data_IF_267796058823
#
_entry.id   IF_267796058823
#
_cell.length_a   1.000
_cell.length_b   1.000
_cell.length_c   1.000
_cell.angle_alpha   90.00
_cell.angle_beta   90.00
_cell.angle_gamma   90.00
#
_symmetry.space_group_name_H-M   'P 1'
#
loop_
_entity.id
_entity.type
_entity.pdbx_description
1 polymer ?
#
# COMPACT_ATOMS: atom_id res chain seq x y z
N UNK A 1 -14.98 -17.41 54.96
CA UNK A 1 -15.39 -16.66 53.64
C UNK A 1 -14.68 -15.79 52.86
N UNK A 2 -13.25 -16.74 52.64
CA UNK A 2 -12.31 -15.48 52.12
C UNK A 2 -10.86 -16.45 51.10
N UNK A 3 -11.88 -17.10 50.54
CA UNK A 3 -10.49 -18.01 49.79
C UNK A 3 -10.71 -17.96 48.12
N UNK A 4 -11.60 -17.27 48.13
CA UNK A 4 -12.34 -17.60 46.24
C UNK A 4 -12.20 -16.85 45.69
N UNK A 5 -11.74 -15.40 45.55
CA UNK A 5 -10.99 -13.77 44.98
C UNK A 5 -10.18 -14.19 44.21
N UNK A 6 -8.74 -15.38 44.37
CA UNK A 6 -7.88 -15.84 44.14
C UNK A 6 -7.47 -15.85 42.67
N UNK A 7 -8.88 -16.59 41.99
CA UNK A 7 -8.70 -17.58 41.36
C UNK A 7 -9.53 -17.18 39.71
N UNK A 8 -9.65 -15.66 39.77
CA UNK A 8 -10.53 -15.04 38.24
C UNK A 8 -9.36 -13.97 37.74
N UNK A 9 -7.98 -14.22 38.04
CA UNK A 9 -7.22 -13.22 37.33
C UNK A 9 -6.48 -13.28 36.10
N UNK A 10 -6.20 -14.34 35.68
CA UNK A 10 -5.16 -15.49 35.24
C UNK A 10 -5.83 -15.33 33.48
N UNK A 11 -6.92 -15.22 33.46
CA UNK A 11 -7.17 -15.73 32.09
C UNK A 11 -7.49 -14.81 30.86
N UNK A 12 -6.57 -13.49 30.90
CA UNK A 12 -6.75 -12.47 29.57
C UNK A 12 -5.47 -12.14 29.15
N UNK A 13 -4.29 -13.52 28.72
CA UNK A 13 -3.10 -13.59 27.74
C UNK A 13 -3.28 -14.14 26.40
N UNK A 14 -4.75 -13.96 26.06
CA UNK A 14 -4.74 -15.05 24.84
C UNK A 14 -4.05 -13.89 23.85
N UNK A 15 -3.67 -13.75 23.31
CA UNK A 15 -2.56 -12.66 22.11
C UNK A 15 -3.38 -12.61 21.02
N UNK A 16 -3.49 -11.24 21.67
CA UNK A 16 -3.57 -9.97 19.92
C UNK A 16 -2.95 -10.56 18.95
N UNK A 17 -2.60 -11.46 18.66
CA UNK A 17 -2.26 -11.57 17.41
C UNK A 17 -2.91 -11.13 16.17
N UNK A 18 -2.69 -10.15 15.73
CA UNK A 18 -3.29 -9.15 14.82
C UNK A 18 -2.81 -9.80 13.55
N UNK A 19 -4.18 -10.15 12.41
CA UNK A 19 -4.50 -11.21 11.59
C UNK A 19 -3.36 -10.58 10.62
N UNK A 20 -2.98 -11.61 9.52
CA UNK A 20 -2.13 -11.18 8.58
C UNK A 20 -3.18 -9.92 7.23
N UNK A 21 -2.64 -9.38 6.73
CA UNK A 21 -3.26 -8.79 5.92
C UNK A 21 -4.11 -9.85 4.71
N UNK A 22 -4.93 -9.21 4.21
CA UNK A 22 -6.29 -9.48 3.54
C UNK A 22 -6.06 -9.41 2.10
N UNK A 23 -5.37 -10.45 1.56
CA UNK A 23 -4.90 -10.41 0.00
C UNK A 23 -5.64 -9.45 -1.07
N UNK A 24 -6.89 -10.05 -1.00
CA UNK A 24 -8.12 -8.87 -1.45
C UNK A 24 -8.73 -7.58 -0.92
N UNK A 25 -8.09 -6.98 0.14
CA UNK A 25 -8.13 -6.04 0.70
C UNK A 25 -7.12 -5.27 0.20
N UNK A 26 -5.49 -5.66 0.60
CA UNK A 26 -4.60 -4.94 -0.44
C UNK A 26 -4.49 -4.62 -1.72
N UNK A 27 -5.02 -5.32 -2.25
CA UNK A 27 -5.57 -4.95 -3.77
C UNK A 27 -6.55 -3.79 -3.83
N UNK A 28 -6.85 -3.59 -3.55
CA UNK A 28 -8.07 -1.81 -3.24
C UNK A 28 -7.34 -0.93 -3.06
N UNK A 29 -6.13 -0.92 -2.41
CA UNK A 29 -5.30 0.36 -2.33
C UNK A 29 -4.58 0.41 -3.74
N UNK A 30 -4.05 -0.30 -4.84
CA UNK A 30 -4.03 0.34 -5.94
C UNK A 30 -4.62 0.59 -6.77
N UNK A 31 -5.96 0.22 -6.98
CA UNK A 31 -7.09 1.04 -7.87
C UNK A 31 -6.62 2.61 -7.27
N UNK A 32 -6.80 2.49 -5.80
CA UNK A 32 -7.27 4.11 -5.17
C UNK A 32 -6.02 5.25 -5.86
N UNK A 33 -4.86 4.21 -5.87
CA UNK A 33 -3.56 5.21 -6.35
C UNK A 33 -3.41 5.35 -7.65
N UNK A 34 -3.71 4.61 -8.39
CA UNK A 34 -3.80 4.75 -9.77
C UNK A 34 -5.03 5.71 -10.21
N UNK A 35 -6.33 5.53 -9.89
CA UNK A 35 -7.08 7.24 -9.76
C UNK A 35 -7.07 7.97 -9.19
N UNK A 36 -6.04 8.05 -8.61
CA UNK A 36 -5.20 9.70 -8.00
C UNK A 36 -4.36 10.00 -8.64
N UNK A 37 -2.96 8.88 -9.63
CA UNK A 37 -2.42 9.17 -10.72
C UNK A 37 -3.18 10.11 -11.86
N UNK A 38 -4.21 9.25 -12.20
CA UNK A 38 -5.08 10.11 -13.15
C UNK A 38 -5.88 11.43 -12.74
N UNK A 39 -5.81 11.79 -11.65
CA UNK A 39 -6.62 12.85 -11.65
C UNK A 39 -5.42 13.74 -11.31
N UNK A 40 -4.71 13.51 -10.80
CA UNK A 40 -3.01 14.34 -10.89
C UNK A 40 -3.04 14.39 -9.05
N UNK A 41 -3.93 13.61 -8.02
CA UNK A 41 -3.88 13.99 -6.90
C UNK A 41 -2.70 13.29 -6.28
N UNK A 42 -1.37 13.99 -6.49
CA UNK A 42 -0.27 13.07 -6.08
C UNK A 42 0.09 13.93 -4.72
N UNK A 43 -0.33 14.31 -3.82
CA UNK A 43 -0.44 15.23 -2.86
C UNK A 43 -1.11 14.20 -1.77
N UNK A 44 -2.58 13.70 -2.08
CA UNK A 44 -3.59 13.23 -1.42
C UNK A 44 -3.04 11.82 -1.80
N UNK A 45 -2.77 11.40 -2.33
CA UNK A 45 -1.69 9.35 -2.41
C UNK A 45 -0.58 9.68 -1.28
N UNK A 46 -0.01 10.88 -1.12
CA UNK A 46 1.01 10.96 -0.18
C UNK A 46 0.06 10.99 1.68
N UNK A 47 -0.89 11.81 1.43
CA UNK A 47 -1.75 12.01 2.83
C UNK A 47 -1.86 10.96 3.01
N UNK A 48 -2.56 9.97 2.46
CA UNK A 48 -3.11 8.87 2.79
C UNK A 48 -2.50 7.50 2.78
N UNK A 49 -1.15 7.36 2.52
CA UNK A 49 0.09 6.61 2.59
C UNK A 49 0.40 6.24 3.63
N UNK A 50 0.68 5.57 4.37
CA UNK A 50 1.21 4.87 5.81
C UNK A 50 2.15 5.71 6.64
N UNK A 51 2.39 5.99 7.61
CA UNK A 51 3.22 6.83 8.43
C UNK A 51 4.30 6.51 8.07
N UNK A 52 4.92 5.28 7.69
CA UNK A 52 6.15 4.69 7.56
C UNK A 52 6.65 5.63 6.34
N UNK A 53 5.90 5.73 5.32
CA UNK A 53 6.29 6.33 3.73
C UNK A 53 6.26 7.51 4.16
N UNK A 54 5.58 8.57 5.02
CA UNK A 54 5.41 9.47 4.77
C UNK A 54 6.27 10.06 6.19
N UNK A 55 7.52 9.05 6.83
CA UNK A 55 8.29 9.44 7.85
C UNK A 55 10.17 9.37 7.34
N UNK A 56 9.80 8.48 6.06
CA UNK A 56 11.11 7.88 5.11
C UNK A 56 11.15 8.71 4.36
N UNK A 57 10.19 9.93 3.52
CA UNK A 57 10.13 10.33 2.85
C UNK A 57 9.63 11.57 2.78
N UNK A 58 10.24 12.90 2.00
CA UNK A 58 9.48 13.91 2.16
C UNK A 58 8.27 13.68 1.73
N UNK A 59 7.12 14.95 1.38
CA UNK A 59 6.09 14.92 0.65
C UNK A 59 6.58 15.31 -0.47
N UNK A 60 7.26 16.30 -0.55
CA UNK A 60 8.03 17.39 -2.07
C UNK A 60 8.48 16.10 -2.93
N UNK A 61 9.57 15.35 -2.49
CA UNK A 61 9.90 14.37 -2.95
C UNK A 61 9.14 13.17 -3.87
N UNK A 62 8.83 12.91 -2.91
CA UNK A 62 7.50 11.65 -3.43
C UNK A 62 6.63 12.55 -4.20
N UNK A 63 6.20 13.19 -4.21
CA UNK A 63 5.22 13.87 -5.29
C UNK A 63 5.79 14.61 -6.40
N UNK A 64 7.55 14.93 -6.66
CA UNK A 64 7.77 15.16 -7.64
C UNK A 64 8.25 13.80 -8.17
N UNK A 65 8.64 12.79 -7.75
CA UNK A 65 8.81 11.40 -8.15
C UNK A 65 7.44 10.81 -9.26
N UNK A 66 6.41 11.04 -8.71
CA UNK A 66 4.60 10.64 -9.73
C UNK A 66 4.56 11.72 -10.38
N UNK A 67 4.88 12.99 -10.00
CA UNK A 67 4.78 13.94 -11.40
C UNK A 67 6.21 13.50 -12.89
N UNK A 68 7.15 13.01 -12.40
CA UNK A 68 8.02 12.75 -13.30
C UNK A 68 7.27 11.34 -13.89
N UNK A 69 6.88 10.83 -13.36
CA UNK A 69 6.38 9.11 -14.20
C UNK A 69 5.43 9.97 -15.10
N UNK A 70 4.04 10.58 -14.38
CA UNK A 70 2.96 11.51 -15.20
C UNK A 70 3.80 11.97 -16.28
N UNK A 71 4.83 12.64 -15.80
CA UNK A 71 5.76 13.88 -16.99
C UNK A 71 5.67 12.05 -18.14
N UNK A 72 6.66 11.25 -17.95
CA UNK A 72 6.91 10.56 -18.96
C UNK A 72 6.26 9.54 -19.74
N UNK A 73 5.56 8.98 -18.70
CA UNK A 73 4.76 7.66 -19.48
C UNK A 73 3.37 8.44 -19.57
N UNK A 74 2.83 9.07 -19.28
CA UNK A 74 1.22 9.74 -19.65
C UNK A 74 0.42 8.83 -18.48
N UNK A 75 -1.15 9.50 -18.93
CA UNK A 75 -1.73 8.84 -17.93
C UNK A 75 -1.82 7.10 -18.46
N UNK A 76 -2.46 6.95 -16.94
CA UNK A 76 -2.79 5.71 -16.67
C UNK A 76 -3.77 5.18 -17.60
N UNK A 77 -4.00 4.26 -18.05
CA UNK A 77 -5.04 3.46 -19.06
C UNK A 77 -5.47 1.99 -18.84
N UNK A 78 -4.77 1.22 -17.70
CA UNK A 78 -5.28 0.26 -17.49
C UNK A 78 -4.22 -0.55 -16.78
N UNK A 79 -4.40 -1.82 -16.06
CA UNK A 79 -3.55 -2.27 -14.91
C UNK A 79 -3.74 -3.70 -14.77
N UNK A 80 -3.09 -4.58 -15.17
CA UNK A 80 -3.11 -6.16 -15.08
C UNK A 80 -2.05 -6.56 -13.56
N UNK A 81 -2.83 -7.21 -13.03
CA UNK A 81 -1.50 -7.51 -11.49
C UNK A 81 -1.27 -8.59 -11.77
N UNK A 82 0.00 -9.00 -11.58
CA UNK A 82 0.85 -9.87 -12.29
C UNK A 82 1.23 -10.79 -10.52
N UNK A 83 1.35 -10.18 -9.72
CA UNK A 83 1.95 -11.15 -8.33
C UNK A 83 1.28 -10.59 -7.13
N UNK A 84 0.61 -11.47 -6.05
CA UNK A 84 0.96 -11.13 -4.85
C UNK A 84 1.64 -11.83 -3.71
N UNK A 85 2.11 -11.30 -2.69
CA UNK A 85 2.95 -11.97 -1.62
C UNK A 85 2.80 -11.33 -0.32
N UNK A 86 2.28 -12.00 0.38
CA UNK A 86 1.61 -11.80 1.94
C UNK A 86 3.00 -12.16 2.70
N UNK A 87 3.42 -11.28 3.74
CA UNK A 87 4.66 -11.69 4.23
C UNK A 87 3.48 -10.66 5.76
N UNK A 88 2.76 -11.24 6.53
CA UNK A 88 2.42 -10.80 7.89
C UNK A 88 1.33 -9.75 8.02
N UNK A 89 1.65 -8.66 8.01
CA UNK A 89 0.14 -7.60 7.57
C UNK A 89 1.35 -6.66 6.28
N UNK A 90 1.99 -7.35 5.54
CA UNK A 90 2.43 -6.61 4.67
C UNK A 90 2.32 -7.33 3.39
N UNK A 91 1.42 -6.93 2.12
CA UNK A 91 1.29 -7.48 1.20
C UNK A 91 1.83 -7.03 -0.09
N UNK A 92 3.14 -7.62 -0.99
CA UNK A 92 3.76 -6.92 -1.93
C UNK A 92 3.05 -7.54 -3.22
N UNK A 93 2.41 -6.43 -4.12
CA UNK A 93 1.80 -6.89 -5.13
C UNK A 93 2.77 -6.27 -6.22
N UNK A 94 2.54 -6.84 -7.69
CA UNK A 94 3.40 -6.48 -8.69
C UNK A 94 2.16 -6.25 -9.80
N UNK A 95 2.25 -4.80 -10.86
CA UNK A 95 1.58 -5.00 -11.91
C UNK A 95 2.01 -4.71 -13.07
N UNK A 96 1.86 -4.62 -14.32
CA UNK A 96 2.04 -4.31 -15.50
C UNK A 96 0.68 -3.33 -15.82
N UNK A 97 1.24 -2.35 -15.99
CA UNK A 97 0.71 -0.78 -15.90
C UNK A 97 0.52 -0.43 -17.21
N UNK A 98 -0.42 -0.28 -18.24
CA UNK A 98 -0.30 0.41 -19.27
C UNK A 98 -0.98 1.93 -19.17
N UNK A 99 0.14 2.86 -19.73
CA UNK A 99 0.40 4.19 -19.61
C UNK A 99 -0.12 5.23 -21.35
N UNK A 100 -0.18 6.23 -20.84
CA UNK A 100 -0.15 6.82 -22.53
C UNK A 100 0.89 6.56 -23.77
N UNK A 101 1.82 6.53 -23.18
CA UNK A 101 3.46 6.47 -24.04
C UNK A 101 4.06 5.27 -23.30
N UNK A 102 3.35 4.23 -23.39
CA UNK A 102 4.21 2.87 -23.28
C UNK A 102 3.51 1.84 -21.69
N UNK A 103 4.51 1.33 -21.22
CA UNK A 103 3.80 0.45 -20.28
C UNK A 103 5.06 0.16 -19.21
N UNK A 104 4.28 0.22 -18.39
CA UNK A 104 5.84 -0.10 -16.74
C UNK A 104 5.37 -1.37 -16.00
N UNK A 105 6.10 -1.88 -15.16
CA UNK A 105 5.75 -2.88 -14.30
C UNK A 105 6.37 -2.09 -12.88
N UNK A 106 4.72 -2.01 -12.27
CA UNK A 106 4.92 -1.62 -10.78
C UNK A 106 5.05 -2.73 -9.84
N UNK A 107 5.43 -2.20 -8.54
CA UNK A 107 5.87 -2.75 -7.15
C UNK A 107 4.64 -2.01 -6.09
N UNK A 108 3.91 -2.52 -5.39
CA UNK A 108 3.27 -1.47 -4.23
C UNK A 108 3.49 -2.36 -3.23
N UNK A 109 4.12 -2.32 -2.50
CA UNK A 109 4.17 -2.55 -0.85
C UNK A 109 2.69 -2.03 0.26
N UNK A 110 1.71 -2.86 0.29
CA UNK A 110 0.69 -2.45 1.09
C UNK A 110 1.03 -2.82 2.70
N UNK A 111 0.60 -1.77 3.39
CA UNK A 111 0.72 -2.56 4.77
C UNK A 111 -1.19 -1.95 5.10
N UNK A 112 -1.15 -3.43 6.22
CA UNK A 112 -2.44 -3.28 6.60
C UNK A 112 -2.57 -2.65 8.64
N UNK A 113 -2.72 -2.62 9.44
CA UNK A 113 -2.71 -2.15 10.43
C UNK A 113 -3.84 -2.29 11.13
N UNK A 114 -4.20 -2.96 12.42
CA UNK A 114 -5.31 -3.37 12.91
C UNK A 114 -6.44 -1.97 13.15
N UNK A 115 -7.29 -2.70 12.67
CA UNK A 115 -8.27 -1.54 12.34
C UNK A 115 -8.50 -0.44 11.33
N UNK A 116 -7.30 -0.67 10.70
CA UNK A 116 -7.22 0.45 9.00
C UNK A 116 -7.18 0.04 8.05
N UNK A 117 -7.48 0.99 7.58
CA UNK A 117 -7.54 0.60 5.59
C UNK A 117 -6.15 0.22 5.34
N UNK A 118 -6.18 -0.37 4.51
CA UNK A 118 -4.77 -0.82 3.85
C UNK A 118 -4.10 0.12 3.21
N UNK A 119 -3.04 0.68 3.38
CA UNK A 119 -2.29 1.55 3.00
C UNK A 119 -0.68 1.41 2.26
N UNK A 120 -0.57 2.48 1.18
CA UNK A 120 0.81 2.50 0.40
C UNK A 120 2.00 2.49 1.97
N UNK A 121 2.65 1.54 1.70
CA UNK A 121 3.59 1.50 2.74
C UNK A 121 5.31 1.92 1.58
N UNK A 122 4.65 1.48 0.54
CA UNK A 122 6.10 1.86 -0.29
C UNK A 122 5.51 1.68 -1.83
N UNK A 123 6.42 2.30 -3.03
CA UNK A 123 5.85 2.33 -4.45
C UNK A 123 7.40 1.95 -5.05
N UNK A 124 7.76 1.73 -6.33
CA UNK A 124 8.63 1.62 -7.25
C UNK A 124 7.90 1.14 -8.56
N UNK A 125 8.30 2.20 -9.74
CA UNK A 125 8.77 2.21 -11.00
C UNK A 125 9.61 0.78 -10.77
N UNK A 126 9.23 -0.42 -11.59
CA UNK A 126 10.57 -1.64 -11.84
C UNK A 126 11.01 -0.55 -13.33
N UNK A 127 10.63 -1.51 -14.40
CA UNK A 127 10.93 -0.81 -15.64
C UNK A 127 10.22 0.03 -16.56
N UNK A 128 9.89 0.36 -17.67
CA UNK A 128 9.14 1.07 -18.34
C UNK A 128 9.61 0.76 -19.77
N UNK A 129 8.53 0.06 -20.29
CA UNK A 129 8.83 -0.32 -21.35
C UNK A 129 8.25 0.73 -22.69
N UNK A 130 9.41 1.41 -22.89
CA UNK A 130 9.10 3.09 -23.99
C UNK A 130 9.47 2.25 -25.47
N UNK A 131 8.78 2.19 -25.88
CA UNK A 131 8.72 2.01 -27.78
C UNK A 131 9.70 3.04 -28.48
#
# INVERSE_FOLDING_TARGET
MRKWIALLALACLLGACTPPVNPDEAEHAVPAFHLAMIEGDFAGIYQRAAPALREAQAQAEFVAGLQKIRARLGEVRGAERMTTTVDGRRATLTYITAYANGAAREEFVIVQEEGQAPQLLRYRLLEPQIP
#
